data_IF_829352463351
#
_entry.id   IF_829352463351
#
_cell.length_a   1.000
_cell.length_b   1.000
_cell.length_c   1.000
_cell.angle_alpha   90.00
_cell.angle_beta   90.00
_cell.angle_gamma   90.00
#
_symmetry.space_group_name_H-M   'P 1'
#
loop_
_entity.id
_entity.type
_entity.pdbx_description
1 polymer ?
#
# COMPACT_ATOMS: atom_id res chain seq x y z
N UNK A 1 -0.14 -16.29 65.28
CA UNK A 1 -0.61 -17.00 64.15
C UNK A 1 -1.69 -17.30 63.82
N UNK A 2 -2.31 -16.39 62.47
CA UNK A 2 -2.13 -16.48 61.25
C UNK A 2 -2.08 -15.49 60.30
N UNK A 3 -1.67 -15.18 59.09
CA UNK A 3 -2.20 -13.84 58.76
C UNK A 3 -2.40 -14.98 57.41
N UNK A 4 -3.42 -14.31 56.39
CA UNK A 4 -4.33 -14.59 56.23
C UNK A 4 -3.03 -14.59 54.52
N UNK A 5 -2.22 -15.80 53.64
CA UNK A 5 -1.92 -15.70 52.83
C UNK A 5 -2.60 -16.32 51.60
N UNK A 6 -3.20 -14.84 50.80
CA UNK A 6 -4.16 -15.01 49.72
C UNK A 6 -2.94 -13.93 48.71
N UNK A 7 -2.11 -14.12 48.76
CA UNK A 7 -1.32 -12.92 48.05
C UNK A 7 -0.35 -13.54 46.71
N UNK A 8 -0.68 -13.22 46.03
CA UNK A 8 -0.15 -14.27 44.52
C UNK A 8 -0.08 -15.81 44.01
N UNK A 9 -1.35 -15.74 43.00
CA UNK A 9 -0.90 -16.30 42.04
C UNK A 9 -1.87 -16.01 40.91
N UNK A 10 -0.97 -14.77 40.21
CA UNK A 10 -1.49 -14.40 38.54
C UNK A 10 -0.39 -14.93 38.62
N UNK A 11 -1.22 -16.38 37.68
CA UNK A 11 -0.31 -17.02 36.22
C UNK A 11 0.29 -16.10 35.27
N UNK A 12 1.36 -15.14 35.50
CA UNK A 12 2.35 -14.25 35.19
C UNK A 12 2.54 -15.74 33.30
N UNK A 13 3.09 -15.09 32.09
CA UNK A 13 3.95 -16.23 31.02
C UNK A 13 2.72 -17.08 30.50
N UNK A 14 1.41 -16.41 29.82
CA UNK A 14 1.21 -16.34 28.39
C UNK A 14 2.18 -15.19 27.37
N UNK A 15 3.30 -15.03 26.58
CA UNK A 15 3.07 -14.43 26.02
C UNK A 15 2.44 -14.85 24.28
N UNK A 16 1.49 -14.32 25.21
CA UNK A 16 0.21 -14.23 23.66
C UNK A 16 0.88 -13.48 22.70
N UNK A 17 1.39 -14.81 21.38
CA UNK A 17 1.96 -14.57 20.25
C UNK A 17 1.38 -13.23 19.49
N UNK A 18 2.23 -11.86 19.67
CA UNK A 18 2.09 -10.58 18.81
C UNK A 18 2.71 -10.85 17.50
N UNK A 19 2.78 -11.91 17.19
CA UNK A 19 2.61 -12.62 15.85
C UNK A 19 0.93 -12.25 15.24
N UNK A 20 1.00 -10.22 15.08
CA UNK A 20 -0.09 -9.86 14.49
C UNK A 20 0.19 -10.39 12.99
N UNK A 21 -1.04 -11.14 12.97
CA UNK A 21 -1.56 -11.61 11.27
C UNK A 21 -1.40 -10.01 10.65
N UNK A 22 -0.31 -9.44 10.12
CA UNK A 22 -0.12 -9.01 9.35
C UNK A 22 -1.46 -8.96 8.30
N UNK A 23 -2.36 -9.12 8.01
CA UNK A 23 -3.32 -9.07 7.55
C UNK A 23 -2.40 -8.69 5.81
N UNK A 24 -1.76 -9.60 4.85
CA UNK A 24 -1.25 -8.91 3.77
C UNK A 24 -1.53 -7.24 3.58
N UNK A 25 -0.63 -6.22 3.72
CA UNK A 25 -1.05 -4.65 3.88
C UNK A 25 -1.53 -4.76 2.65
N UNK A 26 -2.79 -4.08 1.87
CA UNK A 26 -3.14 -3.89 0.56
C UNK A 26 -1.84 -3.49 0.17
N UNK A 27 -2.14 -4.44 -1.33
CA UNK A 27 -0.92 -4.50 -2.05
C UNK A 27 -0.83 -3.25 -2.67
N UNK A 28 0.70 -2.95 -2.39
CA UNK A 28 0.94 -1.38 -3.08
C UNK A 28 0.49 -1.63 -4.36
N UNK A 29 0.27 0.49 -4.53
CA UNK A 29 -0.36 0.66 -5.33
C UNK A 29 0.94 0.94 -6.72
N UNK A 30 1.91 0.00 -6.88
CA UNK A 30 2.94 0.26 -7.77
C UNK A 30 3.35 -1.67 -7.37
N UNK A 31 3.99 -1.86 -8.46
CA UNK A 31 3.83 -3.13 -8.31
C UNK A 31 5.73 -3.06 -8.17
N UNK A 32 6.54 -4.10 -7.42
CA UNK A 32 7.72 -3.39 -6.85
C UNK A 32 8.80 -3.62 -8.13
N UNK A 33 8.91 -4.10 -8.86
CA UNK A 33 9.94 -4.47 -10.16
C UNK A 33 9.90 -2.82 -10.63
N UNK A 34 9.25 -2.24 -10.90
CA UNK A 34 8.51 -0.91 -11.47
C UNK A 34 9.69 0.29 -10.73
N UNK A 35 8.68 -0.20 -9.35
CA UNK A 35 9.61 1.28 -8.41
C UNK A 35 11.05 0.63 -8.42
N UNK A 36 11.60 -0.43 -8.05
CA UNK A 36 12.59 -0.45 -8.17
C UNK A 36 14.11 0.24 -9.65
N UNK A 37 13.45 0.22 -10.69
CA UNK A 37 13.59 0.27 -12.42
C UNK A 37 13.92 1.78 -11.46
N UNK A 38 13.21 2.56 -11.64
CA UNK A 38 12.93 4.12 -11.23
C UNK A 38 13.66 4.73 -10.10
N UNK A 39 13.61 4.20 -9.11
CA UNK A 39 14.94 4.25 -8.17
C UNK A 39 16.27 4.24 -8.48
N UNK A 40 16.51 2.99 -9.41
CA UNK A 40 17.87 2.94 -9.86
C UNK A 40 18.46 4.26 -10.77
N UNK A 41 17.02 4.46 -12.07
CA UNK A 41 17.43 5.87 -12.86
C UNK A 41 17.61 7.14 -12.26
N UNK A 42 16.87 7.26 -10.91
CA UNK A 42 17.08 8.57 -10.26
C UNK A 42 18.38 8.30 -9.72
N UNK A 43 18.60 7.22 -8.98
CA UNK A 43 19.98 7.11 -7.89
C UNK A 43 21.43 7.44 -9.49
N UNK A 44 21.24 7.00 -10.51
CA UNK A 44 21.96 7.80 -11.76
C UNK A 44 21.92 9.25 -12.25
N UNK A 45 20.62 9.27 -12.10
CA UNK A 45 20.51 10.95 -12.57
C UNK A 45 21.04 12.00 -11.46
N UNK A 46 21.38 11.89 -10.02
CA UNK A 46 21.91 12.18 -9.24
C UNK A 46 23.10 12.07 -8.85
N UNK A 47 23.83 10.99 -9.10
CA UNK A 47 25.61 10.57 -9.29
C UNK A 47 25.61 11.23 -10.25
N UNK A 48 25.43 11.19 -12.01
CA UNK A 48 26.19 12.00 -12.86
C UNK A 48 25.68 13.54 -12.99
N UNK A 49 24.94 14.03 -12.20
CA UNK A 49 24.35 14.93 -11.93
C UNK A 49 26.37 16.57 -12.48
N UNK A 50 27.15 15.95 -11.09
CA UNK A 50 27.58 17.23 -11.10
C UNK A 50 28.92 16.97 -12.48
N UNK A 51 29.16 16.40 -13.32
CA UNK A 51 29.45 15.89 -14.65
C UNK A 51 28.76 16.10 -15.64
N UNK A 52 27.38 16.29 -15.90
CA UNK A 52 26.15 16.23 -17.17
C UNK A 52 25.37 16.88 -16.37
N UNK A 53 25.04 18.18 -15.92
CA UNK A 53 23.98 18.43 -15.09
C UNK A 53 22.84 18.28 -15.62
N UNK A 54 23.12 19.08 -17.40
CA UNK A 54 21.45 18.99 -18.11
C UNK A 54 21.07 17.64 -18.61
N UNK A 55 22.20 16.81 -18.77
CA UNK A 55 21.77 15.77 -19.54
C UNK A 55 21.00 14.88 -17.88
N UNK A 56 21.74 14.94 -16.48
CA UNK A 56 21.21 14.35 -15.63
C UNK A 56 19.65 14.57 -15.22
N UNK A 57 19.27 15.66 -15.22
CA UNK A 57 18.03 16.51 -15.48
C UNK A 57 16.98 15.90 -16.32
N UNK A 58 17.40 16.05 -17.08
CA UNK A 58 16.53 15.41 -18.47
C UNK A 58 16.03 14.03 -17.78
N UNK A 59 17.16 13.02 -17.28
CA UNK A 59 17.24 11.64 -17.13
C UNK A 59 16.21 11.70 -15.88
N UNK A 60 16.21 12.24 -14.89
CA UNK A 60 15.25 12.33 -13.80
C UNK A 60 14.12 13.18 -14.22
N UNK A 61 13.78 14.23 -15.31
CA UNK A 61 12.44 14.48 -16.14
C UNK A 61 11.96 12.83 -16.40
N UNK A 62 12.49 12.38 -17.31
CA UNK A 62 12.20 11.25 -17.60
C UNK A 62 12.17 10.00 -17.21
N UNK A 63 12.38 9.91 -16.22
CA UNK A 63 12.19 9.28 -15.34
C UNK A 63 10.84 9.30 -14.02
N UNK A 64 10.82 10.73 -14.12
CA UNK A 64 9.43 11.44 -13.43
C UNK A 64 8.02 11.27 -14.19
N UNK A 65 8.26 11.47 -15.85
CA UNK A 65 7.17 11.06 -15.99
C UNK A 65 6.73 9.85 -16.25
N UNK A 66 7.81 8.73 -16.61
CA UNK A 66 7.45 7.10 -17.02
C UNK A 66 6.95 6.53 -15.02
N UNK A 67 7.28 7.36 -14.75
CA UNK A 67 6.13 7.54 -12.87
C UNK A 67 5.15 7.04 -13.25
N UNK A 68 4.90 8.57 -13.34
CA UNK A 68 3.41 9.02 -13.56
C UNK A 68 2.62 8.31 -14.51
N UNK A 69 3.08 8.15 -15.44
CA UNK A 69 3.20 7.03 -16.84
C UNK A 69 2.15 5.53 -15.77
N UNK A 70 3.05 5.28 -15.42
CA UNK A 70 2.62 4.24 -14.67
C UNK A 70 1.99 3.77 -13.71
N UNK A 71 2.02 4.97 -12.71
CA UNK A 71 0.57 4.94 -12.09
C UNK A 71 -0.47 5.38 -12.28
N UNK A 72 -0.25 5.78 -13.29
CA UNK A 72 -2.02 6.32 -14.16
C UNK A 72 -2.58 4.91 -14.58
N UNK A 73 -1.72 4.21 -15.26
CA UNK A 73 -1.56 2.57 -15.91
C UNK A 73 -2.08 1.44 -14.68
N UNK A 74 -1.45 1.71 -13.80
CA UNK A 74 -1.99 0.72 -11.96
C UNK A 74 -3.24 0.97 -11.99
N UNK A 75 -3.37 2.34 -11.84
CA UNK A 75 -4.87 3.14 -11.02
C UNK A 75 -5.60 2.77 -12.00
N UNK A 76 -5.71 2.72 -13.52
CA UNK A 76 -6.69 2.20 -14.40
C UNK A 76 -6.87 1.11 -14.45
N UNK A 77 -5.93 -0.44 -14.28
CA UNK A 77 -6.11 -1.21 -13.81
C UNK A 77 -6.77 -1.71 -12.73
N UNK A 78 -6.45 -1.27 -11.60
CA UNK A 78 -7.10 -1.26 -10.24
C UNK A 78 -8.75 -1.12 -10.36
N UNK A 79 -9.11 0.30 -10.82
CA UNK A 79 -10.27 0.47 -10.97
C UNK A 79 -10.96 -0.55 -11.84
N UNK A 80 -10.58 -1.40 -12.87
CA UNK A 80 -11.35 -2.24 -14.12
C UNK A 80 -11.47 -3.95 -13.29
N UNK A 81 -10.43 -4.00 -12.34
CA UNK A 81 -10.60 -4.83 -11.08
C UNK A 81 -11.63 -4.77 -9.93
N UNK A 82 -11.69 -3.35 -9.86
CA UNK A 82 -12.33 -2.94 -8.69
C UNK A 82 -14.15 -3.26 -9.08
N UNK A 83 -14.22 -2.41 -10.40
CA UNK A 83 -15.71 -2.39 -11.08
C UNK A 83 -16.06 -3.83 -11.78
N UNK A 84 -15.37 -4.67 -12.17
CA UNK A 84 -15.41 -6.44 -12.58
C UNK A 84 -15.98 -6.85 -10.83
N UNK A 85 -15.58 -6.60 -9.94
CA UNK A 85 -15.60 -6.75 -8.42
C UNK A 85 -17.18 -6.74 -7.85
N UNK A 86 -17.33 -5.99 -8.66
CA UNK A 86 -19.62 -5.18 -8.40
C UNK A 86 -20.26 -5.06 -9.06
N UNK A 87 -19.45 -4.95 -10.89
CA UNK A 87 -20.52 -4.86 -11.79
C UNK A 87 -21.59 -5.50 -12.12
N UNK A 88 -21.38 -6.99 -11.61
CA UNK A 88 -22.70 -8.25 -11.77
C UNK A 88 -23.30 -8.34 -10.57
N UNK A 89 -23.48 -7.50 -9.20
CA UNK A 89 -24.05 -7.54 -8.42
C UNK A 89 -25.63 -6.92 -8.04
N UNK A 90 -26.75 -7.48 -8.04
CA UNK A 90 -27.73 -7.11 -7.49
C UNK A 90 -27.84 -5.88 -6.69
N UNK A 91 -27.90 -4.57 -6.57
CA UNK A 91 -28.18 -3.90 -5.58
C UNK A 91 -28.85 -4.40 -4.77
N UNK A 92 -30.29 -4.85 -4.93
CA UNK A 92 -31.18 -4.81 -3.87
C UNK A 92 -30.98 -6.84 -3.02
N UNK A 93 -30.12 -7.32 -3.54
CA UNK A 93 -29.70 -8.30 -3.20
C UNK A 93 -28.13 -8.72 -2.07
N UNK A 94 -27.60 -7.85 -2.91
CA UNK A 94 -26.47 -7.62 -2.41
C UNK A 94 -25.29 -6.68 -2.34
N UNK A 95 -26.02 -5.97 -1.22
CA UNK A 95 -26.24 -4.44 -0.47
C UNK A 95 -24.57 -4.33 0.48
N UNK A 96 -24.40 -5.93 0.65
CA UNK A 96 -22.77 -6.51 1.55
C UNK A 96 -21.81 -6.32 1.25
N UNK A 97 -21.57 -6.59 -0.54
CA UNK A 97 -20.85 -6.53 -1.58
C UNK A 97 -20.78 -5.08 -2.04
N UNK A 98 -21.58 -4.24 -2.09
CA UNK A 98 -21.47 -3.05 -2.48
C UNK A 98 -21.42 -2.03 -1.65
N UNK A 99 -21.42 -2.17 -0.18
CA UNK A 99 -20.60 -1.75 0.92
C UNK A 99 -19.23 -1.71 1.23
N UNK A 100 -19.18 -3.07 0.75
CA UNK A 100 -17.33 -3.70 0.63
C UNK A 100 -16.86 -2.91 -0.65
N UNK A 101 -17.19 -2.59 -1.86
CA UNK A 101 -16.60 -1.92 -2.81
C UNK A 101 -16.65 -0.57 -2.64
N UNK A 102 -17.70 0.29 -1.86
CA UNK A 102 -17.44 1.39 -1.83
C UNK A 102 -15.94 1.94 -1.01
N UNK A 103 -15.94 1.60 0.58
CA UNK A 103 -15.36 0.79 1.14
C UNK A 103 -13.73 0.81 0.44
N UNK A 104 -13.43 0.15 -0.54
CA UNK A 104 -12.02 0.12 -1.02
C UNK A 104 -12.12 1.02 -1.90
N UNK A 105 -13.40 1.35 -2.69
CA UNK A 105 -12.75 2.91 -3.30
C UNK A 105 -12.47 3.92 -2.19
N UNK A 106 -13.49 4.34 -0.99
CA UNK A 106 -12.88 4.92 -0.05
C UNK A 106 -10.83 5.12 -0.03
N UNK A 107 -10.65 3.89 0.67
CA UNK A 107 -9.33 3.64 1.05
C UNK A 107 -8.46 3.97 0.15
N UNK A 108 -8.90 3.87 -1.63
CA UNK A 108 -8.01 3.94 -2.77
C UNK A 108 -7.72 5.50 -2.79
N UNK A 109 -8.95 6.24 -2.71
CA UNK A 109 -8.73 7.67 -2.42
C UNK A 109 -7.87 8.73 -1.71
N UNK A 110 -8.56 7.79 -0.40
CA UNK A 110 -8.03 8.17 0.95
C UNK A 110 -6.25 8.11 0.86
N UNK A 111 -5.62 6.72 0.58
CA UNK A 111 -4.07 6.94 -0.32
C UNK A 111 -3.55 7.63 -0.90
N UNK A 112 -4.27 7.77 -2.42
CA UNK A 112 -3.85 8.76 -3.19
C UNK A 112 -3.92 10.00 -2.88
N UNK A 113 -4.56 10.33 -1.75
CA UNK A 113 -4.63 12.00 -0.86
C UNK A 113 -3.55 12.21 -0.34
N UNK A 114 -3.08 10.84 0.64
CA UNK A 114 -1.77 10.85 1.13
C UNK A 114 -0.63 10.79 0.59
N UNK A 115 -0.17 10.75 -0.63
CA UNK A 115 1.02 10.77 -1.44
C UNK A 115 1.56 12.22 -1.74
#
# INVERSE_FOLDING_TARGET
MMYDQTRAQQPADRPRDIAGRRAPGPAPLFPSVERDKIIRRLGRAVNTFPDTPRESLEEAQGAFDETIAQLMEALAEQRRTLRAGWQDHDPETQSAELHLALRQYREITQRLLRL
#
